data_IF_867775976948
#
_entry.id   IF_867775976948
#
_cell.length_a   1.000
_cell.length_b   1.000
_cell.length_c   1.000
_cell.angle_alpha   90.00
_cell.angle_beta   90.00
_cell.angle_gamma   90.00
#
_symmetry.space_group_name_H-M   'P 1'
#
loop_
_entity.id
_entity.type
_entity.pdbx_description
1 polymer ?
#
# COMPACT_ATOMS: atom_id res chain seq x y z
N UNK A 1 -13.45 -18.80 -14.30
CA UNK A 1 -13.02 -17.93 -15.47
C UNK A 1 -12.35 -16.85 -14.86
N UNK A 2 -11.70 -15.66 -15.67
CA UNK A 2 -11.72 -14.39 -15.33
C UNK A 2 -12.74 -13.58 -15.60
N UNK A 3 -13.40 -12.89 -14.64
CA UNK A 3 -14.72 -12.12 -14.87
C UNK A 3 -14.51 -10.61 -15.36
N UNK A 4 -15.15 -10.28 -15.94
CA UNK A 4 -15.22 -8.85 -16.39
C UNK A 4 -15.01 -7.64 -15.48
N UNK A 5 -15.37 -8.16 -14.40
CA UNK A 5 -15.65 -6.99 -12.40
C UNK A 5 -13.96 -7.58 -12.17
N UNK A 6 -13.19 -8.65 -12.74
CA UNK A 6 -11.94 -9.25 -12.12
C UNK A 6 -11.34 -8.46 -12.72
N UNK A 7 -11.48 -8.25 -14.39
CA UNK A 7 -10.37 -7.33 -14.99
C UNK A 7 -10.46 -5.42 -14.59
N UNK A 8 -11.54 -5.05 -14.46
CA UNK A 8 -11.87 -3.53 -13.54
C UNK A 8 -11.66 -3.65 -12.51
N UNK A 9 -11.34 -4.67 -11.16
CA UNK A 9 -10.82 -4.56 -10.28
C UNK A 9 -9.14 -4.13 -10.64
N UNK A 10 -8.37 -4.98 -11.52
CA UNK A 10 -7.32 -4.67 -11.52
C UNK A 10 -7.08 -3.27 -12.05
N UNK A 11 -7.27 -3.16 -13.30
CA UNK A 11 -7.63 -1.85 -13.81
C UNK A 11 -7.71 -0.50 -13.15
N UNK A 12 -8.46 -0.73 -11.94
CA UNK A 12 -8.86 0.09 -11.45
C UNK A 12 -7.54 0.42 -10.04
N UNK A 13 -6.86 -0.72 -9.72
CA UNK A 13 -5.76 -0.97 -9.15
C UNK A 13 -4.33 -0.23 -9.18
N UNK A 14 -4.06 -1.03 -10.49
CA UNK A 14 -3.22 -0.05 -11.46
C UNK A 14 -3.51 1.45 -11.83
N UNK A 15 -4.84 2.40 -12.18
CA UNK A 15 -5.03 3.44 -12.38
C UNK A 15 -4.63 4.08 -10.88
N UNK A 16 -5.15 3.73 -9.49
CA UNK A 16 -4.30 3.70 -8.67
C UNK A 16 -3.22 4.05 -8.23
N UNK A 17 -2.40 3.27 -8.69
CA UNK A 17 -0.66 3.52 -8.78
C UNK A 17 -0.31 4.39 -9.48
N UNK A 18 -0.94 4.38 -10.70
CA UNK A 18 -0.19 5.25 -11.67
C UNK A 18 -0.79 6.67 -10.93
N UNK A 19 -2.23 6.96 -10.99
CA UNK A 19 -2.39 8.00 -9.87
C UNK A 19 -1.55 8.76 -8.75
N UNK A 20 -0.82 7.44 -7.99
CA UNK A 20 0.36 7.67 -6.73
C UNK A 20 1.67 8.90 -7.53
N UNK A 21 1.87 7.70 -9.14
CA UNK A 21 3.09 8.26 -9.93
C UNK A 21 2.99 9.56 -9.91
N UNK A 22 1.73 10.29 -10.45
CA UNK A 22 1.49 11.19 -11.25
C UNK A 22 1.33 12.52 -9.70
N UNK A 23 1.11 11.81 -8.30
CA UNK A 23 0.69 12.68 -7.16
C UNK A 23 2.12 13.06 -6.30
N UNK A 24 3.30 11.78 -6.71
CA UNK A 24 4.62 12.05 -6.90
C UNK A 24 5.54 12.92 -7.35
N UNK A 25 5.49 13.23 -8.97
CA UNK A 25 5.65 14.07 -9.50
C UNK A 25 5.35 15.37 -9.66
N UNK A 26 3.87 15.66 -9.00
CA UNK A 26 3.97 17.21 -9.10
C UNK A 26 4.05 17.96 -7.63
N UNK A 27 4.29 16.54 -6.58
CA UNK A 27 4.76 17.43 -5.45
C UNK A 27 6.07 17.12 -4.86
N UNK A 28 6.32 16.35 -5.08
CA UNK A 28 8.06 15.66 -4.49
C UNK A 28 8.71 16.57 -5.48
N UNK A 29 8.61 16.51 -6.72
CA UNK A 29 9.72 17.09 -7.31
C UNK A 29 9.62 18.98 -7.71
N UNK A 30 8.59 18.85 -7.00
CA UNK A 30 8.36 20.70 -7.22
C UNK A 30 8.49 21.66 -5.95
N UNK A 31 8.85 20.51 -5.17
CA UNK A 31 8.98 21.47 -3.29
C UNK A 31 9.97 20.62 -2.12
N UNK A 32 11.02 20.79 -3.06
CA UNK A 32 12.03 20.13 -1.41
C UNK A 32 12.21 20.91 -0.80
N UNK A 33 11.61 21.02 0.44
CA UNK A 33 11.35 21.61 1.39
C UNK A 33 10.82 20.49 2.45
N UNK A 34 11.51 20.35 3.98
CA UNK A 34 11.09 19.76 5.14
C UNK A 34 10.42 20.31 5.87
N UNK A 35 9.75 21.56 6.21
CA UNK A 35 8.96 22.31 6.74
C UNK A 35 7.60 21.43 6.45
N UNK A 36 6.81 21.53 7.66
CA UNK A 36 5.65 20.62 7.55
C UNK A 36 4.79 21.88 7.37
N UNK A 37 3.96 21.83 6.12
CA UNK A 37 3.40 22.63 5.23
C UNK A 37 1.73 22.00 5.27
N UNK A 38 0.90 22.81 5.01
CA UNK A 38 -0.40 22.36 5.01
C UNK A 38 -0.68 21.79 3.89
N UNK A 39 0.28 21.98 2.69
CA UNK A 39 -0.22 21.03 2.01
C UNK A 39 0.31 19.46 1.62
N UNK A 40 1.52 18.93 2.82
CA UNK A 40 1.33 18.34 3.09
C UNK A 40 0.23 16.95 4.21
N UNK A 41 -0.71 17.80 4.75
CA UNK A 41 -1.92 17.13 4.93
C UNK A 41 -2.57 17.52 4.35
N UNK A 42 -2.78 18.41 2.77
CA UNK A 42 -3.93 17.75 1.77
C UNK A 42 -3.06 16.28 1.23
N UNK A 43 -2.11 16.51 0.89
CA UNK A 43 -1.63 15.02 0.16
C UNK A 43 -1.90 13.72 1.25
N UNK A 44 -1.57 13.98 2.30
CA UNK A 44 -1.97 12.80 3.10
C UNK A 44 -3.64 12.13 3.08
N UNK A 45 -4.48 13.50 2.81
CA UNK A 45 -5.67 13.58 2.74
C UNK A 45 -5.97 12.79 1.41
N UNK A 46 -5.36 13.41 0.15
CA UNK A 46 -5.70 12.96 -0.83
C UNK A 46 -5.53 11.22 -1.37
N UNK A 47 -4.44 10.56 -0.79
CA UNK A 47 -3.28 9.84 -0.73
C UNK A 47 -4.51 8.75 -0.06
N UNK A 48 -5.46 9.21 1.66
CA UNK A 48 -6.20 8.49 2.18
C UNK A 48 -7.17 8.27 1.56
N UNK A 49 -8.24 9.04 0.80
CA UNK A 49 -9.16 8.75 0.06
C UNK A 49 -8.64 7.85 -0.82
N UNK A 50 -7.78 7.96 -1.37
CA UNK A 50 -7.19 6.89 -2.51
C UNK A 50 -7.24 5.45 -1.33
N UNK A 51 -6.77 5.19 -0.67
CA UNK A 51 -7.00 3.79 0.18
C UNK A 51 -8.35 4.10 0.49
N UNK A 52 -9.41 4.80 0.94
CA UNK A 52 -10.74 4.55 0.95
C UNK A 52 -11.26 3.83 -0.30
N UNK A 53 -11.55 4.39 -1.28
CA UNK A 53 -11.60 4.18 -2.56
C UNK A 53 -10.96 2.48 -2.78
N UNK A 54 -9.80 1.91 -2.30
CA UNK A 54 -9.39 0.90 -2.80
C UNK A 54 -10.34 -0.19 -2.25
N UNK A 55 -10.77 0.28 -0.52
CA UNK A 55 -11.51 -0.63 0.36
C UNK A 55 -12.36 -0.79 -0.03
N UNK A 56 -13.51 0.26 -0.72
CA UNK A 56 -14.31 0.51 -1.06
C UNK A 56 -14.75 -1.05 -2.01
N UNK A 57 -13.50 -1.22 -2.82
CA UNK A 57 -13.92 -1.64 -4.38
C UNK A 57 -12.82 -3.33 -4.06
N UNK A 58 -12.93 -3.95 -2.94
CA UNK A 58 -11.81 -4.85 -2.61
C UNK A 58 -11.83 -5.75 -3.82
N UNK A 59 -10.82 -6.46 -4.54
CA UNK A 59 -10.50 -7.21 -5.87
C UNK A 59 -10.77 -8.12 -5.27
N UNK A 60 -11.63 -9.35 -5.14
CA UNK A 60 -11.76 -10.79 -4.41
C UNK A 60 -11.64 -11.71 -6.11
N UNK A 61 -9.95 -12.37 -5.97
CA UNK A 61 -9.37 -13.02 -6.73
C UNK A 61 -9.83 -14.74 -6.42
N UNK A 62 -10.66 -14.97 -5.65
CA UNK A 62 -11.04 -16.29 -5.18
C UNK A 62 -12.26 -15.79 -4.17
N UNK A 63 -13.71 -16.45 -3.53
CA UNK A 63 -14.27 -16.25 -2.62
C UNK A 63 -13.22 -16.16 -1.13
N UNK A 64 -13.42 -15.34 -0.62
CA UNK A 64 -12.13 -14.98 0.60
C UNK A 64 -11.32 -14.56 0.09
N UNK A 65 -10.38 -14.55 -0.77
CA UNK A 65 -9.09 -14.04 -1.41
C UNK A 65 -9.01 -12.46 -1.82
N UNK A 66 -9.18 -11.39 -0.73
CA UNK A 66 -9.05 -10.04 -1.19
C UNK A 66 -7.31 -9.95 -1.19
N UNK A 67 -7.45 -9.52 -2.83
CA UNK A 67 -5.79 -9.04 -3.21
C UNK A 67 -6.27 -7.76 -2.80
N UNK A 68 -5.45 -6.73 -2.38
CA UNK A 68 -5.45 -5.52 -2.16
C UNK A 68 -3.96 -4.79 -2.47
N UNK A 69 -4.68 -3.46 -2.69
CA UNK A 69 -3.09 -2.30 -3.00
C UNK A 69 -2.84 -1.48 -1.89
N UNK A 70 -4.00 -1.56 -0.95
CA UNK A 70 -3.80 -0.88 0.68
C UNK A 70 -2.12 -0.86 1.20
N UNK A 71 -1.61 -2.16 0.91
CA UNK A 71 0.08 -2.28 1.60
C UNK A 71 0.46 -1.72 0.70
N UNK A 72 0.75 -1.34 -0.69
CA UNK A 72 1.75 -0.88 -1.61
C UNK A 72 1.39 0.30 -1.28
N UNK A 73 0.09 0.95 -1.52
CA UNK A 73 -0.08 2.46 -1.24
C UNK A 73 0.48 3.21 -0.28
N UNK A 74 0.12 2.35 0.91
CA UNK A 74 0.56 3.07 2.19
C UNK A 74 2.24 2.54 2.63
N UNK A 75 3.03 1.49 2.44
CA UNK A 75 4.28 1.56 2.24
C UNK A 75 4.75 2.65 0.72
N UNK A 76 4.55 2.57 -0.04
CA UNK A 76 5.17 4.00 -1.58
C UNK A 76 4.85 5.45 -0.25
N UNK A 77 3.57 5.59 0.04
CA UNK A 77 3.42 6.53 0.88
C UNK A 77 4.58 7.08 1.33
N UNK A 78 4.73 6.00 2.62
CA UNK A 78 5.58 6.25 3.50
C UNK A 78 7.38 6.16 3.00
N UNK A 79 7.48 5.87 1.81
CA UNK A 79 8.91 5.97 1.07
C UNK A 79 8.72 7.18 0.79
N UNK A 80 7.84 7.76 -0.13
CA UNK A 80 7.99 8.99 -0.92
C UNK A 80 7.46 10.36 -0.85
N UNK A 81 6.54 10.45 0.30
CA UNK A 81 5.79 11.52 0.75
C UNK A 81 6.25 11.56 2.01
N UNK A 82 6.86 11.02 3.07
CA UNK A 82 7.05 10.82 4.20
C UNK A 82 6.41 11.02 5.47
N UNK A 83 6.94 11.49 6.60
CA UNK A 83 6.03 11.11 7.88
C UNK A 83 4.92 11.73 7.67
N UNK A 84 4.45 12.94 7.55
CA UNK A 84 3.16 13.61 7.87
C UNK A 84 2.10 13.30 7.26
N UNK A 85 2.18 13.40 5.57
CA UNK A 85 1.58 12.64 4.93
C UNK A 85 1.30 11.20 5.06
N UNK A 86 1.80 9.99 5.30
CA UNK A 86 1.93 8.88 5.95
C UNK A 86 1.07 8.98 6.29
N UNK A 87 1.10 8.86 7.71
CA UNK A 87 0.70 9.37 8.83
C UNK A 87 -1.07 9.64 9.37
N UNK A 88 -1.28 10.85 7.90
CA UNK A 88 -2.97 11.14 7.24
C UNK A 88 -3.24 10.42 7.06
N UNK A 89 -2.79 9.71 5.93
CA UNK A 89 -3.14 8.67 4.81
C UNK A 89 -3.73 7.15 6.00
N UNK A 90 -2.68 6.90 7.00
CA UNK A 90 -2.65 6.24 8.01
C UNK A 90 -3.61 6.22 8.92
N UNK A 91 -3.81 7.55 9.51
CA UNK A 91 -5.11 7.68 9.86
C UNK A 91 -7.04 7.51 9.62
N UNK A 92 -7.01 8.18 8.28
CA UNK A 92 -7.69 7.97 7.83
C UNK A 92 -8.43 6.66 7.42
N UNK A 93 -7.31 5.96 6.50
CA UNK A 93 -7.55 4.22 6.13
C UNK A 93 -7.80 3.51 7.44
N UNK A 94 -6.84 3.46 8.08
CA UNK A 94 -6.83 2.59 9.48
C UNK A 94 -8.22 2.82 10.51
N UNK A 95 -9.09 4.25 10.38
CA UNK A 95 -10.07 4.71 11.13
C UNK A 95 -10.80 3.87 10.16
N UNK A 96 -11.25 4.10 8.97
CA UNK A 96 -12.34 3.41 7.99
C UNK A 96 -12.34 2.14 8.25
N UNK A 97 -10.92 1.80 8.34
CA UNK A 97 -10.99 -0.20 8.24
C UNK A 97 -11.60 -0.78 9.88
N UNK A 98 -11.40 -0.02 10.60
CA UNK A 98 -11.77 -0.19 12.05
C UNK A 98 -13.61 0.26 11.90
N UNK A 99 -13.89 1.34 11.41
CA UNK A 99 -15.06 2.04 11.48
C UNK A 99 -16.30 0.49 10.39
N UNK A 100 -15.23 -0.14 9.18
CA UNK A 100 -15.82 -1.61 8.29
C UNK A 100 -16.14 -2.03 9.52
N UNK A 101 -15.55 -2.31 10.41
CA UNK A 101 -15.54 -3.98 11.68
C UNK A 101 -15.32 -5.18 10.73
N UNK A 102 -16.08 -6.24 11.18
CA UNK A 102 -15.63 -7.85 10.58
C UNK A 102 -14.32 -8.62 11.68
N UNK A 103 -14.51 -9.63 11.54
CA UNK A 103 -13.25 -10.18 12.19
C UNK A 103 -12.06 -10.55 12.32
N UNK A 104 -11.94 -9.39 11.04
CA UNK A 104 -10.34 -8.76 10.26
C UNK A 104 -10.09 -7.54 10.71
N UNK A 105 -10.98 -6.96 11.26
CA UNK A 105 -10.70 -5.61 11.64
C UNK A 105 -9.39 -5.06 11.89
N UNK A 106 -9.12 -5.59 13.29
CA UNK A 106 -7.82 -5.20 14.08
C UNK A 106 -6.60 -5.87 12.56
N UNK A 107 -6.47 -7.67 12.41
CA UNK A 107 -5.58 -7.56 11.29
C UNK A 107 -4.91 -6.74 10.42
N UNK A 108 -6.59 -6.20 9.97
CA UNK A 108 -6.53 -5.09 8.47
C UNK A 108 -5.97 -4.27 8.76
N UNK A 109 -6.17 -3.46 10.42
CA UNK A 109 -5.54 -2.41 10.92
C UNK A 109 -4.01 -2.63 11.13
N UNK A 110 -3.73 -3.79 12.05
CA UNK A 110 -2.24 -3.78 11.86
C UNK A 110 -1.57 -3.97 10.43
N UNK A 111 -2.05 -4.16 9.41
CA UNK A 111 -1.88 -4.18 7.65
C UNK A 111 -1.47 -2.73 7.61
N UNK A 112 -2.35 -2.22 7.72
CA UNK A 112 -2.00 -0.67 7.38
C UNK A 112 -0.77 -0.19 8.06
N UNK A 113 -1.06 -0.16 8.97
CA UNK A 113 -0.13 0.60 10.25
C UNK A 113 1.76 -0.10 9.93
N UNK A 114 1.57 -1.70 10.20
CA UNK A 114 2.97 -1.81 9.47
C UNK A 114 3.54 -1.75 7.98
N UNK A 115 2.19 -1.16 6.94
CA UNK A 115 2.99 -1.11 5.75
C UNK A 115 3.42 0.45 5.64
N UNK A 116 2.79 0.91 6.31
CA UNK A 116 3.00 2.63 6.79
C UNK A 116 4.52 2.75 7.15
N UNK A 117 4.56 1.94 8.17
CA UNK A 117 6.27 1.83 9.14
C UNK A 117 6.84 1.48 8.22
N UNK A 118 7.08 0.57 7.52
CA UNK A 118 7.98 -0.12 6.62
C UNK A 118 8.60 0.87 5.59
N UNK A 119 7.56 1.38 4.98
CA UNK A 119 7.81 2.62 4.17
C UNK A 119 8.79 3.82 4.50
N UNK A 120 8.18 4.49 5.65
CA UNK A 120 8.90 5.40 6.63
C UNK A 120 10.43 4.90 6.62
N UNK A 121 10.38 4.01 7.68
CA UNK A 121 11.66 3.27 7.88
C UNK A 121 12.35 3.22 6.50
N UNK A 122 11.94 2.46 5.34
CA UNK A 122 12.62 2.15 3.85
C UNK A 122 13.48 3.87 3.65
N UNK A 123 12.12 4.89 3.82
CA UNK A 123 13.31 6.49 3.61
C UNK A 123 14.33 6.44 4.52
N UNK A 124 14.08 6.38 6.21
CA UNK A 124 14.79 6.67 7.02
C UNK A 124 16.23 6.00 6.55
N UNK A 125 16.23 5.11 6.31
CA UNK A 125 17.56 4.47 5.71
C UNK A 125 17.92 4.75 4.88
N UNK A 126 17.48 5.20 3.55
CA UNK A 126 17.54 5.78 1.96
C UNK A 126 17.55 6.82 1.71
N UNK A 127 17.59 7.97 2.87
CA UNK A 127 16.81 9.53 2.80
C UNK A 127 17.80 10.45 2.24
N UNK A 128 19.35 9.81 1.32
CA UNK A 128 19.88 10.99 0.49
C UNK A 128 19.81 10.60 -0.96
N UNK A 129 19.43 9.90 -1.50
CA UNK A 129 19.07 9.37 -3.14
C UNK A 129 17.93 8.79 -3.56
N UNK A 130 16.42 9.28 -2.87
CA UNK A 130 15.15 8.69 -3.11
C UNK A 130 15.49 8.51 -4.68
N UNK A 131 15.41 9.90 -5.45
CA UNK A 131 15.55 9.54 -6.98
C UNK A 131 16.47 8.33 -7.76
N UNK A 132 17.70 8.06 -6.92
CA UNK A 132 18.89 6.48 -7.20
C UNK A 132 18.01 5.44 -7.04
N UNK A 133 17.18 5.64 -6.59
CA UNK A 133 16.51 4.12 -5.45
C UNK A 133 16.26 2.64 -6.38
N UNK A 134 17.57 1.73 -6.14
CA UNK A 134 17.22 0.55 -7.34
C UNK A 134 16.27 -0.19 -7.34
N UNK A 135 15.77 -0.82 -8.57
CA UNK A 135 15.04 -1.69 -8.37
C UNK A 135 15.02 -3.05 -7.40
N UNK A 136 16.07 -3.25 -6.98
CA UNK A 136 16.70 -4.12 -5.96
C UNK A 136 16.03 -3.49 -4.68
N UNK A 137 15.79 -2.85 -4.23
CA UNK A 137 15.93 -1.94 -3.02
C UNK A 137 14.51 -1.62 -2.83
N UNK A 138 13.39 -1.43 -4.03
CA UNK A 138 11.99 -1.47 -4.11
C UNK A 138 11.12 -2.65 -4.28
N UNK A 139 11.94 -3.68 -4.68
CA UNK A 139 11.65 -5.38 -4.54
C UNK A 139 11.82 -5.88 -3.30
N UNK A 140 13.03 -5.16 -2.73
CA UNK A 140 12.66 -5.82 -1.20
C UNK A 140 12.30 -5.11 -0.17
N UNK A 141 11.59 -3.91 -0.40
CA UNK A 141 10.54 -3.49 0.26
C UNK A 141 9.49 -4.30 0.12
N UNK A 142 9.21 -4.53 -1.09
CA UNK A 142 7.87 -5.30 -1.81
C UNK A 142 7.27 -6.29 -0.77
N UNK A 143 8.43 -6.80 -0.75
CA UNK A 143 8.65 -8.34 -0.36
C UNK A 143 8.44 -8.33 0.94
N UNK A 144 9.43 -7.69 2.04
CA UNK A 144 9.08 -7.42 3.29
C UNK A 144 8.23 -6.34 3.91
N UNK A 145 7.08 -5.58 3.05
CA UNK A 145 5.58 -5.64 3.08
C UNK A 145 4.62 -6.70 3.23
N UNK A 146 5.25 -7.14 2.19
CA UNK A 146 3.87 -8.55 1.68
C UNK A 146 4.04 -9.72 2.58
N UNK A 147 5.28 -9.82 3.36
CA UNK A 147 5.59 -11.14 4.13
C UNK A 147 5.32 -10.61 5.52
N UNK A 148 5.46 -9.29 5.87
CA UNK A 148 4.74 -8.92 7.05
C UNK A 148 3.58 -9.11 7.23
N UNK A 149 3.16 -8.33 6.12
CA UNK A 149 1.59 -8.43 5.68
C UNK A 149 1.12 -10.15 6.15
N UNK A 150 1.88 -10.75 5.32
CA UNK A 150 1.08 -12.06 5.23
C UNK A 150 1.45 -13.23 6.92
N UNK A 151 2.54 -12.46 7.30
CA UNK A 151 2.32 -12.71 8.95
C UNK A 151 1.21 -12.48 9.48
N UNK A 152 1.08 -10.80 9.61
CA UNK A 152 -0.52 -10.38 10.33
C UNK A 152 -1.60 -11.02 10.01
N UNK A 153 -1.59 -12.16 9.55
CA UNK A 153 -2.57 -13.00 8.56
C UNK A 153 -2.88 -13.98 9.83
N UNK A 154 -2.06 -14.04 10.52
CA UNK A 154 -1.79 -15.23 11.98
C UNK A 154 -2.69 -14.68 13.01
N UNK A 155 -2.75 -13.85 13.12
CA UNK A 155 -3.68 -12.67 14.08
C UNK A 155 -5.18 -13.26 13.91
N UNK A 156 -5.84 -13.88 12.53
CA UNK A 156 -6.84 -14.50 12.80
C UNK A 156 -6.83 -15.71 13.28
N UNK A 157 -8.22 -16.32 13.92
CA UNK A 157 -8.73 -17.56 14.19
C UNK A 157 -7.76 -18.61 13.23
N UNK A 158 -7.21 -19.39 13.96
CA UNK A 158 -6.36 -20.54 13.76
C UNK A 158 -6.94 -21.18 12.04
N UNK A 159 -8.36 -21.40 12.29
CA UNK A 159 -8.93 -22.55 10.97
C UNK A 159 -9.11 -21.31 9.78
N UNK A 160 -9.29 -20.21 10.12
CA UNK A 160 -9.19 -19.26 9.44
C UNK A 160 -7.81 -19.05 8.50
N UNK A 161 -7.13 -18.41 9.58
CA UNK A 161 -5.63 -18.04 8.75
C UNK A 161 -5.26 -18.79 7.94
N UNK A 162 -4.83 -20.49 7.80
CA UNK A 162 -4.12 -21.69 7.45
C UNK A 162 -4.78 -21.44 6.40
N UNK A 163 -6.34 -21.53 6.24
CA UNK A 163 -7.04 -21.59 4.78
C UNK A 163 -6.73 -20.34 3.65
N UNK A 164 -7.15 -19.01 4.49
CA UNK A 164 -6.15 -17.71 3.74
C UNK A 164 -4.83 -18.08 3.59
N UNK A 165 -3.46 -18.08 4.29
CA UNK A 165 -2.53 -18.53 4.07
C UNK A 165 -2.30 -18.84 2.46
N UNK A 166 -2.54 -20.72 2.63
CA UNK A 166 -2.41 -21.64 1.75
C UNK A 166 -3.12 -21.28 0.66
N UNK A 167 -3.84 -20.09 0.23
CA UNK A 167 -4.40 -19.85 -0.77
C UNK A 167 -4.01 -18.19 -1.54
N UNK A 168 -3.95 -17.34 -0.46
CA UNK A 168 -2.36 -16.49 -0.93
C UNK A 168 -1.63 -15.74 -1.12
N UNK A 169 -0.34 -16.86 -0.14
CA UNK A 169 0.86 -16.45 -0.01
C UNK A 169 1.35 -16.03 -1.55
N UNK A 170 1.26 -18.00 -2.21
CA UNK A 170 2.12 -17.66 -3.23
C UNK A 170 1.60 -16.41 -4.30
N UNK A 171 0.21 -16.22 -4.42
CA UNK A 171 0.27 -15.49 -5.62
C UNK A 171 0.22 -13.59 -4.88
N UNK A 172 0.02 -13.57 -3.90
CA UNK A 172 0.54 -12.45 -3.28
C UNK A 172 2.15 -12.07 -3.45
N UNK A 173 2.70 -13.14 -2.91
CA UNK A 173 4.48 -13.13 -3.43
C UNK A 173 4.74 -12.98 -4.61
N UNK A 174 4.42 -13.89 -5.90
CA UNK A 174 4.82 -13.36 -6.64
C UNK A 174 4.54 -12.30 -7.40
N UNK A 175 2.81 -11.64 -7.39
CA UNK A 175 2.52 -10.79 -7.78
C UNK A 175 2.82 -9.00 -7.22
N UNK A 176 2.77 -9.29 -6.05
CA UNK A 176 2.72 -7.56 -5.58
C UNK A 176 4.21 -7.02 -5.53
N UNK A 177 5.20 -7.81 -5.08
CA UNK A 177 6.37 -7.18 -5.01
C UNK A 177 6.82 -6.62 -6.92
N UNK A 178 6.41 -7.23 -7.81
CA UNK A 178 6.68 -6.87 -8.92
C UNK A 178 5.99 -5.52 -9.33
N UNK A 179 4.91 -4.87 -8.84
CA UNK A 179 4.03 -3.88 -9.14
C UNK A 179 4.76 -2.50 -8.58
N UNK A 180 5.73 -2.97 -7.42
CA UNK A 180 6.59 -1.62 -6.71
C UNK A 180 7.61 -1.55 -8.32
N UNK A 181 7.73 -2.11 -9.11
CA UNK A 181 8.61 -1.91 -10.40
C UNK A 181 8.59 -0.44 -11.28
N UNK A 182 7.05 -1.26 -11.28
CA UNK A 182 5.91 -0.43 -12.17
C UNK A 182 6.25 1.47 -11.59
N UNK A 183 6.39 1.34 -10.77
CA UNK A 183 6.68 2.89 -9.92
C UNK A 183 7.83 3.93 -10.40
N UNK A 184 8.66 3.15 -10.96
CA UNK A 184 9.92 3.48 -11.33
C UNK A 184 10.23 4.10 -13.01
N UNK A 185 9.40 3.35 -13.83
CA UNK A 185 8.84 3.30 -15.29
C UNK A 185 8.49 4.92 -15.25
N UNK A 186 7.47 5.16 -14.43
CA UNK A 186 6.83 6.32 -14.69
C UNK A 186 7.49 7.61 -13.76
N UNK A 187 8.56 7.04 -13.55
CA UNK A 187 10.00 8.56 -13.57
C UNK A 187 11.05 8.77 -14.52
N UNK A 188 11.11 7.83 -15.74
CA UNK A 188 11.62 7.94 -16.75
C UNK A 188 10.65 8.65 -17.53
#
# INVERSE_FOLDING_TARGET
MLTISTFIGLINNAALLVSLVLIYDLVVLRQPGEKVSSSQILIGLILGLIGLAIMKNPWEFLPGIIFDTRSILLSVCGLFFGMVPTVTATILTGGYRLYLGGSGAWTGFAVIVISSAVGLGWRHFRTKDLDSISNKSLYLMGCVTHALMLLLMLTLPRAIALGILSKITFPVMLISPFAYFEIRKANL
#
